data_IF_220647185685
#
_entry.id   IF_220647185685
#
_cell.length_a   1.000
_cell.length_b   1.000
_cell.length_c   1.000
_cell.angle_alpha   90.00
_cell.angle_beta   90.00
_cell.angle_gamma   90.00
#
_symmetry.space_group_name_H-M   'P 1'
#
loop_
_entity.id
_entity.type
_entity.pdbx_description
1 polymer ?
#
# COMPACT_ATOMS: atom_id res chain seq x y z
N UNK A 1 -0.52 -4.33 19.57
CA UNK A 1 -0.48 -3.99 17.91
C UNK A 1 0.26 -4.88 17.78
N UNK A 2 0.04 -5.53 16.62
CA UNK A 2 1.64 -6.58 15.90
C UNK A 2 2.08 -6.23 14.77
N UNK A 3 1.51 -5.41 14.12
CA UNK A 3 1.99 -4.69 12.62
C UNK A 3 1.81 -3.17 12.49
N UNK A 4 2.50 -2.83 11.97
CA UNK A 4 2.60 -1.18 11.58
C UNK A 4 2.90 -1.52 9.72
N UNK A 5 2.01 -0.05 9.25
CA UNK A 5 2.08 0.09 7.87
C UNK A 5 2.11 1.74 7.90
N UNK A 6 3.19 1.85 7.71
CA UNK A 6 3.96 3.57 6.97
C UNK A 6 3.28 3.50 5.69
N UNK A 7 2.65 4.55 5.70
CA UNK A 7 1.82 4.88 4.51
C UNK A 7 2.37 6.42 4.34
N UNK A 8 0.52 7.28 3.56
CA UNK A 8 0.49 8.39 3.30
C UNK A 8 1.82 9.11 2.18
N UNK A 9 1.12 10.10 1.60
CA UNK A 9 1.59 10.86 0.55
C UNK A 9 2.37 10.15 0.11
N UNK A 10 3.62 10.46 -0.28
CA UNK A 10 4.88 9.57 -0.27
C UNK A 10 5.79 9.26 1.03
N UNK A 11 5.91 8.58 2.07
CA UNK A 11 6.55 8.31 3.15
C UNK A 11 8.17 8.51 3.31
N UNK A 12 8.75 8.81 1.95
CA UNK A 12 10.24 8.80 1.67
C UNK A 12 10.26 10.49 1.81
N UNK A 13 9.46 11.04 1.82
CA UNK A 13 9.53 12.66 1.80
C UNK A 13 10.12 13.29 2.62
N UNK A 14 9.57 13.62 3.94
CA UNK A 14 9.70 13.95 5.17
C UNK A 14 11.33 13.74 5.78
N UNK A 15 12.02 14.50 5.99
CA UNK A 15 13.46 14.76 6.37
C UNK A 15 14.34 13.86 5.52
N UNK A 16 13.80 13.54 4.02
CA UNK A 16 14.82 12.32 3.10
C UNK A 16 14.96 11.12 3.13
N UNK A 17 13.37 10.52 4.28
CA UNK A 17 13.21 9.40 4.51
C UNK A 17 14.05 8.87 5.93
N UNK A 18 15.20 10.26 6.42
CA UNK A 18 15.36 9.93 7.74
C UNK A 18 14.25 9.77 8.75
N UNK A 19 12.99 10.28 9.11
CA UNK A 19 12.16 10.24 9.94
C UNK A 19 11.15 8.87 9.95
N UNK A 20 11.45 7.95 8.41
CA UNK A 20 10.71 7.18 8.73
C UNK A 20 11.44 5.33 8.69
N UNK A 21 12.76 6.00 8.35
CA UNK A 21 13.96 4.89 9.01
C UNK A 21 13.47 5.02 10.47
N UNK A 22 14.13 6.01 11.12
CA UNK A 22 13.88 6.24 12.65
C UNK A 22 12.49 5.28 12.93
N UNK A 23 11.73 5.97 12.95
CA UNK A 23 10.34 5.17 13.20
C UNK A 23 10.29 3.63 12.77
N UNK A 24 10.95 3.34 11.77
CA UNK A 24 10.75 1.56 11.37
C UNK A 24 11.61 0.62 12.13
N UNK A 25 13.03 1.72 12.72
CA UNK A 25 14.05 1.06 13.29
C UNK A 25 13.29 1.05 15.31
N UNK A 26 12.93 1.71 15.51
CA UNK A 26 11.64 1.92 17.03
C UNK A 26 10.71 1.06 16.29
N UNK A 27 10.25 1.07 15.82
CA UNK A 27 9.00 -0.31 15.93
C UNK A 27 9.53 -1.59 15.45
N UNK A 28 10.62 -1.90 15.10
CA UNK A 28 11.51 -3.23 15.45
C UNK A 28 12.23 -3.77 16.62
N UNK A 29 13.02 -2.79 16.90
CA UNK A 29 14.52 -2.74 17.86
C UNK A 29 13.74 -2.47 19.79
N UNK A 30 12.88 -1.52 19.41
CA UNK A 30 12.17 -1.19 21.11
C UNK A 30 10.91 -1.60 21.36
N UNK A 31 10.20 -1.44 20.25
CA UNK A 31 8.42 -2.04 20.24
C UNK A 31 8.28 -3.43 19.89
N UNK A 32 9.84 -4.37 19.33
CA UNK A 32 9.64 -5.05 19.08
C UNK A 32 8.47 -5.68 18.30
N UNK A 33 7.85 -5.37 17.62
CA UNK A 33 6.46 -5.64 16.63
C UNK A 33 6.99 -6.88 15.98
N UNK A 34 5.95 -7.55 15.84
CA UNK A 34 6.16 -9.14 14.56
C UNK A 34 6.53 -8.16 13.16
N UNK A 35 5.52 -6.96 12.79
CA UNK A 35 5.79 -6.69 11.47
C UNK A 35 5.71 -4.92 11.42
N UNK A 36 6.75 -4.47 10.40
CA UNK A 36 7.11 -3.57 10.60
C UNK A 36 7.21 -3.14 8.65
N UNK A 37 6.01 -2.42 8.07
CA UNK A 37 5.83 -2.40 6.39
C UNK A 37 6.09 -1.27 5.91
N UNK A 38 6.02 -0.71 5.13
CA UNK A 38 5.74 0.71 3.99
C UNK A 38 5.68 -0.20 2.71
N UNK A 39 4.27 1.22 2.58
CA UNK A 39 3.45 1.60 1.10
C UNK A 39 4.33 2.89 0.80
N UNK A 40 4.95 2.68 -0.49
CA UNK A 40 5.57 3.75 -1.24
C UNK A 40 5.57 3.69 -2.67
N UNK A 41 5.40 4.63 -3.54
CA UNK A 41 5.47 4.99 -4.96
C UNK A 41 6.99 4.44 -5.64
N UNK A 42 7.56 4.59 -4.73
CA UNK A 42 9.05 3.91 -4.91
C UNK A 42 10.28 5.40 -5.87
N UNK A 43 9.95 6.45 -5.49
CA UNK A 43 10.45 7.27 -6.30
C UNK A 43 11.59 8.22 -5.59
N UNK A 44 11.42 8.26 -4.41
CA UNK A 44 12.64 8.79 -3.60
C UNK A 44 13.04 8.20 -2.43
N UNK A 45 13.05 6.34 -2.78
CA UNK A 45 13.70 5.59 -2.24
C UNK A 45 15.21 5.17 -2.84
N UNK A 46 16.43 5.49 -1.44
CA UNK A 46 17.59 5.74 -2.52
C UNK A 46 18.16 3.99 -1.67
N UNK A 47 19.11 3.66 -2.13
CA UNK A 47 20.40 2.21 -1.74
C UNK A 47 20.86 2.62 0.07
N UNK A 48 21.12 3.71 0.13
CA UNK A 48 21.14 3.98 1.51
C UNK A 48 20.35 3.91 2.72
N UNK A 49 19.24 3.89 2.09
CA UNK A 49 18.18 4.31 3.27
C UNK A 49 18.26 2.61 3.66
N UNK A 50 18.27 1.52 2.91
CA UNK A 50 18.18 0.17 2.59
C UNK A 50 19.94 -0.10 4.01
N UNK A 51 20.58 0.55 3.43
CA UNK A 51 22.19 0.15 4.17
C UNK A 51 22.05 0.76 5.25
N UNK A 52 20.89 1.59 6.00
CA UNK A 52 21.12 2.07 7.31
C UNK A 52 19.91 1.46 7.97
N UNK A 53 18.54 1.60 7.08
CA UNK A 53 17.30 0.69 7.57
C UNK A 53 16.52 -0.61 7.44
N UNK A 54 17.31 -1.13 6.26
CA UNK A 54 16.41 -2.19 5.41
C UNK A 54 16.73 -3.72 6.38
N UNK A 55 17.53 -3.63 7.32
CA UNK A 55 17.42 -4.74 8.28
C UNK A 55 16.16 -4.76 9.19
N UNK A 56 15.47 -3.74 9.55
CA UNK A 56 14.23 -3.66 10.44
C UNK A 56 13.16 -3.61 9.87
N UNK A 57 13.23 -3.28 8.31
CA UNK A 57 12.23 -3.66 7.38
C UNK A 57 11.47 -4.75 7.31
N UNK A 58 10.17 -5.12 7.11
CA UNK A 58 9.80 -7.14 7.04
C UNK A 58 9.77 -6.71 5.84
N UNK A 59 8.50 -5.47 5.05
CA UNK A 59 7.90 -5.52 3.66
C UNK A 59 8.08 -4.28 3.23
N UNK A 60 8.33 -4.15 2.20
CA UNK A 60 8.30 -2.93 0.87
C UNK A 60 7.15 -3.05 -0.04
N UNK A 61 6.68 -2.35 -0.15
CA UNK A 61 5.14 -2.34 -1.07
C UNK A 61 5.60 -1.19 -1.73
N UNK A 62 5.56 -1.30 -3.62
CA UNK A 62 5.66 -0.75 -3.98
C UNK A 62 4.53 -0.65 -4.61
N UNK A 63 3.73 0.50 -4.98
CA UNK A 63 2.61 1.02 -6.10
C UNK A 63 3.19 1.17 -7.70
N UNK A 64 2.55 0.49 -7.95
CA UNK A 64 2.80 0.00 -9.88
C UNK A 64 1.28 0.19 -10.13
N UNK A 65 0.81 0.48 -10.84
CA UNK A 65 -0.60 0.41 -11.41
C UNK A 65 -0.60 -0.08 -13.22
N UNK A 66 0.46 0.09 -13.64
CA UNK A 66 0.82 -0.50 -15.17
C UNK A 66 2.09 -0.52 -15.26
N UNK A 67 2.42 -1.52 -15.90
CA UNK A 67 3.74 -2.18 -16.69
C UNK A 67 3.86 -1.19 -18.33
N UNK A 68 3.18 -0.10 -18.29
CA UNK A 68 3.58 0.60 -19.69
C UNK A 68 3.17 1.91 -18.92
N UNK A 69 4.55 2.62 -19.30
CA UNK A 69 4.89 3.87 -18.56
C UNK A 69 3.91 4.99 -19.41
N UNK A 70 3.36 4.47 -20.90
CA UNK A 70 2.04 6.00 -20.58
C UNK A 70 1.28 5.84 -20.12
N UNK A 71 0.64 4.60 -19.86
CA UNK A 71 -0.72 4.50 -18.72
C UNK A 71 0.16 4.90 -17.36
N UNK A 72 0.75 4.75 -16.57
CA UNK A 72 1.89 5.42 -15.91
C UNK A 72 1.21 6.40 -15.64
N UNK A 73 1.54 7.37 -16.84
CA UNK A 73 1.47 8.85 -17.03
C UNK A 73 0.29 9.79 -16.96
N UNK A 74 -1.03 8.92 -17.69
CA UNK A 74 -1.79 8.74 -17.73
C UNK A 74 -2.45 8.84 -16.85
N UNK A 75 -2.04 8.65 -15.60
CA UNK A 75 -2.84 7.90 -14.17
C UNK A 75 -2.26 8.68 -13.23
N UNK A 76 -1.08 9.73 -13.73
CA UNK A 76 -0.33 10.71 -12.78
C UNK A 76 0.84 10.05 -11.90
N UNK A 77 1.07 8.77 -12.15
CA UNK A 77 2.35 7.83 -11.69
C UNK A 77 3.37 8.45 -12.41
N UNK A 78 3.61 9.30 -13.50
CA UNK A 78 4.98 9.35 -14.09
C UNK A 78 6.11 10.01 -13.24
N UNK A 79 7.01 9.57 -13.29
CA UNK A 79 8.23 10.15 -11.86
C UNK A 79 8.93 11.38 -12.64
N UNK A 80 8.55 11.97 -13.99
CA UNK A 80 9.52 12.83 -14.66
C UNK A 80 10.32 12.06 -15.92
N UNK A 81 11.84 12.10 -15.46
CA UNK A 81 12.66 11.36 -16.27
C UNK A 81 13.10 9.84 -15.91
N UNK A 82 12.39 9.27 -14.45
CA UNK A 82 12.57 8.40 -14.48
C UNK A 82 11.49 7.07 -14.90
N UNK A 83 11.78 6.11 -15.49
CA UNK A 83 10.60 5.19 -16.04
C UNK A 83 10.45 4.50 -14.75
N UNK A 84 8.91 4.09 -14.61
CA UNK A 84 8.58 3.72 -13.00
C UNK A 84 8.70 2.21 -13.13
N UNK A 85 8.92 1.61 -14.30
CA UNK A 85 8.70 0.04 -14.05
C UNK A 85 10.86 -0.31 -13.84
N UNK A 86 11.32 0.39 -14.77
CA UNK A 86 13.25 0.41 -14.17
C UNK A 86 12.86 0.95 -12.49
N UNK A 87 12.81 1.56 -11.97
CA UNK A 87 13.05 1.97 -10.69
C UNK A 87 12.03 0.78 -9.86
N UNK A 88 10.95 0.08 -10.15
CA UNK A 88 10.52 -0.81 -9.76
C UNK A 88 11.82 -1.67 -9.58
N UNK A 89 12.27 -2.28 -10.23
CA UNK A 89 12.95 -3.53 -11.05
C UNK A 89 14.14 -3.08 -9.86
N UNK A 90 14.72 -1.75 -10.29
CA UNK A 90 16.08 -1.73 -9.36
C UNK A 90 15.45 -1.79 -7.75
N UNK A 91 14.08 -1.19 -7.36
CA UNK A 91 13.88 -1.83 -5.84
C UNK A 91 13.56 -2.95 -5.45
N UNK A 92 13.10 -4.01 -6.33
CA UNK A 92 13.60 -5.30 -6.68
C UNK A 92 14.22 -5.98 -6.02
N UNK A 93 15.15 -5.02 -6.85
CA UNK A 93 17.06 -5.76 -6.39
C UNK A 93 17.35 -5.86 -5.34
N UNK A 94 17.33 -3.92 -4.97
CA UNK A 94 17.80 -4.03 -3.69
C UNK A 94 16.79 -4.48 -2.48
N UNK A 95 15.51 -5.03 -2.16
CA UNK A 95 14.62 -6.07 -1.20
C UNK A 95 15.66 -7.11 -1.37
N UNK A 96 16.07 -7.40 -2.55
CA UNK A 96 16.92 -8.76 -2.40
C UNK A 96 17.48 -8.60 -1.88
N UNK A 97 19.04 -7.53 -2.46
CA UNK A 97 20.19 -7.90 -2.05
C UNK A 97 20.40 -7.49 -0.28
N UNK A 98 19.13 -6.66 0.04
CA UNK A 98 18.93 -5.92 1.67
C UNK A 98 17.92 -7.11 2.12
N UNK A 99 17.82 -8.07 2.23
CA UNK A 99 17.01 -9.23 2.57
C UNK A 99 15.76 -8.80 3.35
N UNK A 100 14.63 -8.03 2.68
CA UNK A 100 13.79 -7.66 2.78
C UNK A 100 12.63 -7.69 1.85
N UNK A 101 11.18 -8.13 2.09
CA UNK A 101 10.26 -8.74 1.64
C UNK A 101 9.62 -8.03 0.73
N UNK A 102 9.63 -8.30 -0.69
CA UNK A 102 8.94 -6.76 -1.67
C UNK A 102 7.60 -7.65 -1.97
N UNK A 103 6.65 -6.73 -2.02
CA UNK A 103 5.40 -6.41 -2.09
C UNK A 103 5.01 -5.36 -3.09
N UNK A 104 3.97 -5.96 -4.29
CA UNK A 104 3.53 -4.85 -5.06
C UNK A 104 1.67 -4.92 -4.78
N UNK A 105 1.89 -3.08 -5.20
CA UNK A 105 0.12 -2.28 -4.72
C UNK A 105 0.04 -2.24 -6.48
N UNK A 106 -1.29 -2.30 -6.77
CA UNK A 106 -2.01 -1.72 -8.28
C UNK A 106 -3.64 -1.21 -8.05
N UNK A 107 -3.88 -0.24 -8.47
CA UNK A 107 -4.64 0.63 -8.14
C UNK A 107 -5.49 -0.14 -9.74
N UNK A 108 -6.54 -1.37 -10.17
CA UNK A 108 -7.47 -1.16 -11.50
C UNK A 108 -8.30 -0.06 -11.47
N UNK A 109 -8.34 0.43 -12.46
CA UNK A 109 -8.81 1.49 -13.08
C UNK A 109 -8.96 1.85 -14.67
N UNK A 110 -9.45 2.70 -15.21
CA UNK A 110 -10.45 2.58 -16.56
C UNK A 110 -8.87 2.49 -17.53
N UNK A 111 -7.75 2.93 -16.93
CA UNK A 111 -6.57 2.83 -17.96
C UNK A 111 -5.95 1.69 -18.07
N UNK A 112 -5.96 0.50 -17.01
CA UNK A 112 -5.39 -0.71 -17.11
C UNK A 112 -6.05 -2.07 -17.07
N UNK A 113 -7.42 -1.65 -16.58
CA UNK A 113 -8.17 -3.16 -16.69
C UNK A 113 -8.52 -3.91 -17.50
N UNK A 114 -8.10 -3.20 -18.60
CA UNK A 114 -7.43 -4.24 -19.69
C UNK A 114 -6.24 -5.30 -20.09
N UNK A 115 -5.40 -4.53 -18.99
CA UNK A 115 -4.05 -5.09 -19.16
C UNK A 115 -3.40 -6.14 -19.04
N UNK A 116 -2.30 -6.92 -19.05
CA UNK A 116 -2.08 -8.42 -18.88
C UNK A 116 -1.08 -8.20 -18.07
N UNK A 117 -0.51 -8.16 -16.41
CA UNK A 117 0.24 -8.03 -15.96
C UNK A 117 0.83 -9.59 -15.40
N UNK A 118 0.73 -10.62 -16.21
CA UNK A 118 0.79 -11.84 -15.45
C UNK A 118 2.68 -12.11 -15.62
N UNK A 119 3.37 -11.42 -16.32
CA UNK A 119 4.59 -11.94 -16.65
C UNK A 119 5.45 -11.25 -16.45
N UNK A 120 5.54 -9.42 -16.11
CA UNK A 120 5.49 -8.53 -15.76
C UNK A 120 6.07 -8.89 -13.90
N UNK A 121 4.79 -9.50 -13.16
CA UNK A 121 4.41 -9.50 -11.82
C UNK A 121 5.33 -10.55 -11.52
N UNK A 122 5.17 -11.77 -12.11
CA UNK A 122 5.79 -13.44 -12.22
C UNK A 122 7.82 -13.18 -11.83
N UNK A 123 7.62 -12.25 -12.93
CA UNK A 123 9.32 -11.92 -12.97
C UNK A 123 9.81 -11.13 -11.68
N UNK A 124 9.22 -10.16 -11.40
CA UNK A 124 9.65 -9.82 -10.19
C UNK A 124 9.07 -10.42 -8.80
N UNK A 125 8.62 -11.68 -8.86
CA UNK A 125 8.35 -12.16 -7.14
C UNK A 125 7.89 -11.95 -6.39
N UNK A 126 6.80 -11.19 -6.03
CA UNK A 126 6.63 -10.67 -5.15
C UNK A 126 5.86 -11.41 -3.86
N UNK A 127 5.95 -11.16 -3.02
CA UNK A 127 5.25 -12.06 -2.00
C UNK A 127 4.10 -12.11 -1.46
N UNK A 128 3.34 -10.86 -2.29
CA UNK A 128 2.32 -10.19 -2.10
C UNK A 128 1.84 -9.56 -3.14
N UNK A 129 1.06 -10.12 -4.00
CA UNK A 129 0.23 -8.53 -4.82
C UNK A 129 -1.06 -7.95 -4.38
N UNK A 130 -1.14 -7.05 -4.07
CA UNK A 130 -2.60 -6.55 -3.89
C UNK A 130 -3.15 -6.09 -5.09
N UNK A 131 -4.39 -6.31 -5.59
CA UNK A 131 -5.34 -5.67 -6.52
C UNK A 131 -6.37 -4.79 -5.89
N UNK A 132 -6.26 -3.63 -6.12
CA UNK A 132 -7.48 -2.94 -5.26
C UNK A 132 -8.27 -2.84 -6.91
N UNK A 133 -9.91 -2.34 -6.49
CA UNK A 133 -10.48 -1.65 -7.25
C UNK A 133 -10.46 -0.06 -7.24
N UNK A 134 -10.51 0.37 -8.17
CA UNK A 134 -10.68 2.14 -7.68
C UNK A 134 -11.37 2.61 -6.50
N UNK A 135 -11.60 3.25 -5.82
CA UNK A 135 -11.89 3.56 -4.54
C UNK A 135 -12.67 5.02 -5.08
N UNK A 136 -13.55 5.54 -4.82
CA UNK A 136 -13.90 6.60 -4.68
C UNK A 136 -14.39 7.20 -2.69
N UNK A 137 -13.68 8.10 -2.26
CA UNK A 137 -14.00 8.60 -0.92
C UNK A 137 -14.17 10.13 -1.39
N UNK A 138 -15.14 10.35 -1.26
CA UNK A 138 -15.33 12.32 -0.68
C UNK A 138 -14.67 12.56 0.24
N UNK A 139 -14.12 13.84 -0.40
CA UNK A 139 -13.07 15.13 0.01
C UNK A 139 -12.07 14.64 0.26
N UNK A 140 -11.19 13.58 -0.56
CA UNK A 140 -10.17 12.81 -1.20
C UNK A 140 -9.88 13.23 -2.52
N UNK A 141 -10.56 12.49 -2.94
CA UNK A 141 -10.79 12.56 -4.55
C UNK A 141 -11.97 12.27 -5.30
N UNK A 142 -13.02 13.11 -4.76
CA UNK A 142 -14.53 13.25 -5.17
C UNK A 142 -15.10 14.37 -4.43
N UNK A 143 -15.94 15.13 -4.87
CA UNK A 143 -16.67 16.09 -4.49
C UNK A 143 -16.49 17.70 -4.14
N UNK A 144 -16.78 18.09 -3.65
CA UNK A 144 -16.46 19.75 -3.81
C UNK A 144 -15.21 19.93 -2.50
N UNK A 145 -14.19 20.68 -2.87
CA UNK A 145 -13.09 21.05 -2.30
C UNK A 145 -11.98 19.64 -2.45
N UNK A 146 -12.61 18.42 -2.87
CA UNK A 146 -11.28 17.17 -3.31
C UNK A 146 -10.46 17.92 -4.25
N UNK A 147 -9.15 17.56 -4.30
CA UNK A 147 -7.41 17.84 -4.67
C UNK A 147 -7.70 16.85 -5.84
N UNK A 148 -8.43 15.92 -5.85
CA UNK A 148 -8.41 14.63 -7.49
C UNK A 148 -9.88 14.61 -7.57
N UNK A 149 -9.93 13.91 -8.83
CA UNK A 149 -11.35 13.63 -9.71
C UNK A 149 -10.82 12.23 -9.87
N UNK A 150 -11.76 11.20 -9.35
CA UNK A 150 -11.47 9.80 -9.53
C UNK A 150 -12.56 9.09 -9.99
N UNK A 151 -13.69 9.61 -10.66
CA UNK A 151 -14.81 9.67 -11.13
C UNK A 151 -14.32 8.82 -12.48
N UNK A 152 -13.12 9.63 -13.33
CA UNK A 152 -12.97 9.11 -14.81
C UNK A 152 -12.26 7.36 -14.96
N UNK A 153 -11.74 7.53 -13.48
CA UNK A 153 -10.21 5.99 -13.26
C UNK A 153 -11.53 4.95 -12.73
N UNK A 154 -12.66 4.73 -12.57
CA UNK A 154 -13.57 4.30 -11.93
C UNK A 154 -14.34 3.11 -12.77
N UNK A 155 -14.00 1.57 -12.81
CA UNK A 155 -14.41 0.42 -13.25
C UNK A 155 -15.65 0.20 -12.62
N UNK A 156 -16.82 -0.95 -13.12
CA UNK A 156 -17.59 -1.84 -12.67
C UNK A 156 -17.02 -2.91 -12.12
N UNK A 157 -17.35 -3.78 -11.24
CA UNK A 157 -17.12 -5.18 -10.77
C UNK A 157 -17.38 -5.79 -11.63
N UNK A 158 -17.83 -6.06 -12.42
CA UNK A 158 -17.40 -6.92 -13.90
C UNK A 158 -16.12 -6.90 -14.58
N UNK A 159 -15.82 -5.73 -14.72
CA UNK A 159 -14.78 -5.25 -15.39
C UNK A 159 -13.72 -5.93 -14.26
N UNK A 160 -13.54 -5.58 -13.26
CA UNK A 160 -12.62 -6.19 -11.92
C UNK A 160 -12.51 -7.51 -11.81
N UNK A 161 -13.49 -8.04 -12.12
CA UNK A 161 -13.51 -9.48 -12.11
C UNK A 161 -13.04 -10.01 -13.44
N UNK A 162 -13.31 -9.63 -14.52
CA UNK A 162 -12.25 -10.01 -15.76
C UNK A 162 -11.24 -9.90 -15.66
N UNK A 163 -10.73 -8.48 -14.80
CA UNK A 163 -9.45 -8.15 -14.61
C UNK A 163 -8.61 -9.31 -13.12
N UNK A 164 -9.14 -10.22 -12.65
CA UNK A 164 -8.78 -11.04 -11.82
C UNK A 164 -9.02 -12.40 -12.56
N UNK A 165 -9.77 -12.80 -13.06
CA UNK A 165 -9.88 -14.08 -13.82
C UNK A 165 -8.93 -14.04 -14.50
N UNK A 166 -8.70 -12.78 -15.42
CA UNK A 166 -7.09 -13.19 -16.54
C UNK A 166 -5.60 -13.46 -15.41
N UNK A 167 -5.74 -13.27 -14.02
CA UNK A 167 -5.01 -12.99 -13.61
C UNK A 167 -4.97 -13.94 -12.16
N UNK A 168 -5.66 -15.10 -12.46
CA UNK A 168 -5.98 -16.27 -11.91
C UNK A 168 -4.51 -17.08 -11.15
N UNK A 169 -3.82 -17.01 -12.48
CA UNK A 169 -3.01 -18.36 -12.15
C UNK A 169 -1.62 -17.37 -11.26
N UNK A 170 -1.66 -16.36 -10.94
CA UNK A 170 -0.75 -15.45 -9.96
C UNK A 170 -1.08 -15.86 -8.99
N UNK A 171 -0.15 -16.43 -8.16
CA UNK A 171 -0.71 -17.11 -6.76
C UNK A 171 -0.70 -16.50 -5.65
N UNK A 172 0.50 -15.00 -6.09
CA UNK A 172 0.29 -14.32 -5.13
C UNK A 172 -0.41 -12.96 -5.01
N UNK A 173 -2.05 -13.02 -5.65
CA UNK A 173 -3.07 -11.62 -5.59
C UNK A 173 -3.73 -12.05 -4.98
N UNK A 174 -3.89 -10.98 -4.32
CA UNK A 174 -4.61 -11.03 -3.17
C UNK A 174 -5.84 -9.85 -3.54
N UNK A 175 -7.57 -9.48 -3.76
CA UNK A 175 -7.72 -9.12 -4.34
C UNK A 175 -8.86 -8.01 -3.61
N UNK A 176 -9.26 -6.81 -3.52
CA UNK A 176 -9.79 -6.05 -2.65
C UNK A 176 -11.23 -5.29 -4.16
N UNK A 177 -11.68 -5.99 -3.60
CA UNK A 177 -12.45 -4.97 -3.92
C UNK A 177 -13.35 -3.73 -3.35
N UNK A 178 -13.99 -2.26 -3.41
CA UNK A 178 -14.63 -1.59 -2.65
C UNK A 178 -15.43 -2.01 -1.71
N UNK A 179 -15.96 -2.94 -1.44
CA UNK A 179 -16.64 -3.48 -0.48
C UNK A 179 -15.82 -4.37 0.51
N UNK A 180 -14.69 -4.89 0.21
CA UNK A 180 -13.66 -5.15 0.70
C UNK A 180 -12.51 -4.14 1.82
N UNK A 181 -12.00 -3.36 0.59
CA UNK A 181 -10.90 -2.56 1.17
C UNK A 181 -11.86 -1.17 2.38
N UNK A 182 -13.16 -0.42 2.01
CA UNK A 182 -13.36 0.84 2.38
C UNK A 182 -13.58 0.92 3.81
N UNK A 183 -14.06 -0.19 5.01
CA UNK A 183 -13.99 -0.03 6.49
C UNK A 183 -12.66 -1.01 7.12
N UNK A 184 -12.17 -2.10 6.07
CA UNK A 184 -11.39 -3.19 6.57
C UNK A 184 -10.25 -2.80 7.43
N UNK A 185 -9.73 -1.15 7.48
CA UNK A 185 -8.73 -0.66 7.70
C UNK A 185 -8.59 -0.04 8.83
N UNK A 186 -7.65 -0.38 9.98
CA UNK A 186 -7.61 0.73 11.06
C UNK A 186 -6.74 1.66 10.44
N UNK A 187 -6.94 3.00 10.31
CA UNK A 187 -5.87 4.49 9.40
C UNK A 187 -5.82 5.14 10.74
N UNK A 188 -4.80 5.14 10.69
CA UNK A 188 -4.55 6.91 11.58
C UNK A 188 -3.43 7.92 10.47
N UNK A 189 -4.30 8.65 10.83
CA UNK A 189 -3.82 10.27 9.91
C UNK A 189 -2.50 10.58 10.61
N UNK A 190 -2.08 11.83 10.30
CA UNK A 190 -0.99 12.66 10.29
C UNK A 190 -1.25 13.14 11.99
N UNK A 191 -2.06 13.11 12.20
CA UNK A 191 -2.37 13.80 13.73
C UNK A 191 -2.28 12.54 14.41
N UNK A 192 -2.24 10.99 14.48
CA UNK A 192 -2.68 9.76 14.90
C UNK A 192 -4.40 9.61 15.38
N UNK A 193 -4.87 10.32 14.79
CA UNK A 193 -6.50 10.04 14.67
C UNK A 193 -7.10 9.08 13.75
N UNK A 194 -7.78 8.24 14.31
CA UNK A 194 -8.25 7.16 13.73
C UNK A 194 -9.95 7.78 12.68
N UNK A 195 -9.51 7.17 11.40
CA UNK A 195 -10.41 7.75 9.95
C UNK A 195 -11.35 6.62 9.84
N UNK A 196 -12.40 6.80 10.19
CA UNK A 196 -13.87 6.34 9.58
C UNK A 196 -14.62 6.44 8.84
N UNK A 197 -14.32 5.47 7.53
CA UNK A 197 -14.87 5.29 6.13
C UNK A 197 -15.67 4.88 6.10
N UNK A 198 -16.96 4.99 6.91
CA UNK A 198 -18.10 4.01 6.63
C UNK A 198 -18.95 4.61 5.75
N UNK A 199 -18.80 5.84 5.86
CA UNK A 199 -20.23 7.47 4.88
C UNK A 199 -19.48 7.62 4.04
N UNK A 200 -17.97 6.91 3.47
CA UNK A 200 -17.79 7.57 2.01
C UNK A 200 -16.68 8.33 2.04
N UNK A 201 -16.28 9.13 3.40
CA UNK A 201 -15.54 9.82 3.61
C UNK A 201 -14.56 9.52 4.58
N UNK A 202 -13.07 9.98 4.73
CA UNK A 202 -12.07 9.87 6.20
C UNK A 202 -12.43 10.69 7.11
N UNK A 203 -13.61 10.37 8.25
CA UNK A 203 -13.83 11.11 9.87
C UNK A 203 -13.01 10.92 10.21
N UNK A 204 -12.25 11.92 10.92
CA UNK A 204 -11.32 11.36 12.18
C UNK A 204 -12.08 11.82 13.72
N UNK A 205 -11.87 10.78 14.29
CA UNK A 205 -11.80 10.67 15.86
C UNK A 205 -11.11 11.68 15.99
N UNK A 206 -11.18 12.05 17.76
CA UNK A 206 -9.47 12.45 18.56
C UNK A 206 -8.55 11.80 17.85
N UNK A 207 -7.10 12.40 18.50
CA UNK A 207 -6.33 11.96 18.46
C UNK A 207 -6.14 10.74 19.50
N UNK A 208 -5.32 9.48 19.26
CA UNK A 208 -4.84 8.69 20.37
C UNK A 208 -3.78 9.44 21.37
N UNK A 209 -3.56 10.64 21.14
CA UNK A 209 -2.02 11.12 21.55
C UNK A 209 -3.17 11.77 23.10
N UNK A 210 -4.48 12.42 22.59
CA UNK A 210 -5.34 13.19 23.43
C UNK A 210 -5.73 12.24 24.70
N UNK A 211 -6.67 11.32 24.48
CA UNK A 211 -7.51 10.70 24.24
C UNK A 211 -7.56 9.14 24.66
N UNK A 212 -6.31 8.85 24.20
CA UNK A 212 -6.05 7.35 24.43
C UNK A 212 -6.13 6.24 22.91
N UNK A 213 -5.77 5.43 23.09
CA UNK A 213 -6.14 4.58 22.05
C UNK A 213 -7.91 4.06 21.95
N UNK A 214 -7.80 3.61 23.18
CA UNK A 214 -9.28 2.77 23.54
C UNK A 214 -10.32 3.58 23.13
N UNK A 215 -10.54 5.09 23.87
CA UNK A 215 -11.56 6.10 23.47
C UNK A 215 -11.59 6.18 21.70
N UNK A 216 -10.07 6.61 21.24
CA UNK A 216 -10.03 6.86 19.74
C UNK A 216 -10.88 5.48 18.98
N UNK A 217 -10.13 4.62 18.99
CA UNK A 217 -10.34 3.65 18.35
C UNK A 217 -12.13 2.59 18.13
N UNK A 218 -12.96 3.39 19.07
CA UNK A 218 -13.99 3.25 19.45
C UNK A 218 -14.97 3.98 17.75
N UNK A 219 -14.73 5.13 17.39
CA UNK A 219 -14.98 5.99 16.47
C UNK A 219 -14.44 5.83 14.79
N UNK A 220 -13.29 4.58 14.78
CA UNK A 220 -12.54 3.85 13.83
C UNK A 220 -13.68 3.59 12.57
N UNK A 221 -14.53 3.35 12.85
CA UNK A 221 -15.25 2.71 12.21
C UNK A 221 -14.97 1.25 11.22
N UNK A 222 -13.81 1.05 12.21
CA UNK A 222 -13.13 -0.51 11.29
C UNK A 222 -13.96 -2.14 11.34
N UNK A 223 -14.77 -2.62 10.50
CA UNK A 223 -14.54 -4.11 10.57
C UNK A 223 -13.73 -4.94 10.40
N UNK A 224 -13.56 -5.36 11.76
CA UNK A 224 -12.85 -6.74 11.88
C UNK A 224 -12.78 -7.89 11.13
N UNK A 225 -14.43 -8.15 10.88
CA UNK A 225 -14.88 -9.42 10.13
C UNK A 225 -14.10 -9.08 8.46
N UNK A 226 -14.79 -8.06 7.89
CA UNK A 226 -13.98 -8.10 6.95
C UNK A 226 -12.55 -7.46 6.05
N UNK A 227 -11.51 -7.38 7.54
CA UNK A 227 -10.18 -7.29 7.88
C UNK A 227 -10.02 -9.08 7.73
N UNK A 228 -10.49 -9.54 8.24
CA UNK A 228 -10.14 -11.12 8.23
C UNK A 228 -10.62 -11.81 6.91
N UNK A 229 -11.27 -11.58 6.82
CA UNK A 229 -12.21 -12.02 4.95
C UNK A 229 -11.13 -11.26 4.01
N UNK A 230 -10.57 -10.46 3.97
CA UNK A 230 -10.03 -9.89 3.15
C UNK A 230 -7.83 -10.55 3.22
N UNK A 231 -7.99 -11.22 3.93
CA UNK A 231 -6.88 -11.89 4.50
C UNK A 231 -5.84 -10.77 4.64
N UNK A 232 -6.46 -10.00 5.69
CA UNK A 232 -5.62 -8.68 6.36
C UNK A 232 -4.32 -9.69 7.55
N UNK A 233 -4.77 -11.05 7.84
CA UNK A 233 -4.05 -11.92 8.88
C UNK A 233 -3.46 -12.59 8.20
N UNK A 234 -1.84 -12.58 7.86
CA UNK A 234 -0.86 -13.51 6.84
C UNK A 234 0.31 -13.50 7.67
N UNK A 235 1.18 -14.37 6.95
CA UNK A 235 2.60 -14.32 7.55
C UNK A 235 3.48 -12.73 7.34
N UNK A 236 3.00 -12.38 8.08
CA UNK A 236 3.63 -10.69 7.62
C UNK A 236 5.26 -10.31 8.20
N UNK A 237 5.62 -11.39 9.05
CA UNK A 237 6.99 -11.36 9.94
C UNK A 237 8.22 -11.84 8.38
N UNK A 238 9.03 -10.85 7.84
CA UNK A 238 10.34 -11.39 6.99
C UNK A 238 10.95 -12.73 7.46
N UNK A 239 10.95 -13.03 8.54
CA UNK A 239 11.40 -14.20 9.49
C UNK A 239 10.42 -15.25 9.52
N UNK A 240 9.71 -15.37 8.63
CA UNK A 240 8.52 -16.67 8.95
C UNK A 240 8.55 -16.36 7.02
N UNK A 241 8.46 -15.93 6.39
CA UNK A 241 8.22 -16.55 4.55
C UNK A 241 9.60 -16.76 4.27
N UNK A 242 8.84 -17.42 3.24
CA UNK A 242 9.93 -18.28 2.24
C UNK A 242 10.38 -17.20 1.38
N UNK A 243 11.32 -16.76 1.20
CA UNK A 243 11.87 -16.20 0.51
C UNK A 243 12.98 -16.45 0.23
N UNK A 244 13.38 -16.88 -1.29
CA UNK A 244 14.74 -16.81 -2.04
C UNK A 244 15.36 -15.59 -2.19
N UNK A 245 15.05 -14.04 -1.37
CA UNK A 245 15.35 -13.24 -1.44
C UNK A 245 16.98 -12.90 -0.53
#
# INVERSE_FOLDING_TARGET
>A
MEKINFSGGEPFLHQRGEYLGQLVKFCKEELRLPSVSIVSNGSLVRERWFKSYGAYLDILAISCDSFDEQVNVLIGRGQGKINHVENLQKLRKWCRDYRVAFKINSVINRFNVGEDMKEPIKALNPVRWKVFQCLIIEGENAGEGALREAERFVISDEEFKAFLDRHREVSCLVPESNQKMKDSYLILDEYMRFLNCRNGRKDPSKSILDIGVEEAIKFSGFDEKMFLKRGGKYVWSKADLKLDW
#
